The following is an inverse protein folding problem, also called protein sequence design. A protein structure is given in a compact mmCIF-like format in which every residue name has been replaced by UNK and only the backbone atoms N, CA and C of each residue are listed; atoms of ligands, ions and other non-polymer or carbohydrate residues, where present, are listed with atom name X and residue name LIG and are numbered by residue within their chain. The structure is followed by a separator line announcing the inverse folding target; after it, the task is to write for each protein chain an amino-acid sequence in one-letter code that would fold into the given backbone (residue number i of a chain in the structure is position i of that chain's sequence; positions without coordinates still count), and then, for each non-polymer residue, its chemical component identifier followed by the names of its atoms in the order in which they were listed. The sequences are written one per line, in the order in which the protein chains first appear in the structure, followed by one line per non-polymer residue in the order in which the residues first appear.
data_IF_047445052823
#
_entry.id   IF_047445052823
#
_cell.length_a   1.000
_cell.length_b   1.000
_cell.length_c   1.000
_cell.angle_alpha   90.00
_cell.angle_beta   90.00
_cell.angle_gamma   90.00
#
_symmetry.space_group_name_H-M   'P 1'
#
loop_
_entity.id
_entity.type
_entity.pdbx_description
1 polymer ?
#
# COMPACT_ATOMS: atom_id res chain seq x y z
N UNK A 1 2.36 7.64 11.15
CA UNK A 1 3.88 6.86 10.75
C UNK A 1 4.75 8.25 9.89
N UNK A 2 5.87 8.16 9.61
CA UNK A 2 6.94 9.17 8.80
C UNK A 2 6.64 9.15 7.84
N UNK A 3 6.70 7.54 6.77
CA UNK A 3 7.08 7.20 5.16
C UNK A 3 6.37 6.41 5.26
N UNK A 4 5.79 5.96 4.09
CA UNK A 4 4.85 4.77 3.72
C UNK A 4 4.92 4.57 2.17
N UNK A 5 5.26 3.72 1.73
CA UNK A 5 4.60 3.51 0.06
C UNK A 5 3.67 2.60 0.01
N UNK A 6 2.36 2.88 -1.40
CA UNK A 6 1.37 1.96 -1.00
C UNK A 6 1.22 1.43 -2.36
N UNK A 7 0.44 0.54 -2.47
CA UNK A 7 -0.02 -0.74 -3.68
C UNK A 7 -0.89 -0.01 -4.67
N UNK A 8 -0.97 -0.21 -5.30
CA UNK A 8 -2.28 0.16 -6.60
C UNK A 8 -3.71 -0.65 -5.99
N UNK A 9 -3.09 -2.46 -5.58
CA UNK A 9 -4.59 -2.62 -4.40
C UNK A 9 -5.19 -2.65 -3.60
N UNK A 10 -4.33 -1.41 -2.75
CA UNK A 10 -4.67 -1.01 -1.84
C UNK A 10 -5.73 0.19 -1.85
N UNK A 11 -4.72 0.95 -3.37
CA UNK A 11 -5.84 1.80 -3.68
C UNK A 11 -7.15 1.37 -4.40
N UNK A 12 -7.29 0.94 -5.05
CA UNK A 12 -8.68 -0.32 -5.30
C UNK A 12 -9.79 0.00 -4.58
N UNK A 13 -9.14 -1.41 -3.17
CA UNK A 13 -9.86 -1.55 -2.13
C UNK A 13 -10.48 -0.30 -1.12
N UNK A 14 -9.48 0.62 -0.99
CA UNK A 14 -10.17 1.81 -0.14
C UNK A 14 -10.92 2.31 -0.98
N UNK A 15 -10.09 2.62 -2.16
CA UNK A 15 -11.47 3.56 -3.40
C UNK A 15 -12.81 2.84 -3.96
N UNK A 16 -12.79 2.05 -3.55
CA UNK A 16 -13.93 1.25 -4.67
C UNK A 16 -15.33 1.85 -3.94
N UNK A 17 -15.61 2.78 -3.34
CA UNK A 17 -16.59 3.25 -3.54
C UNK A 17 -17.05 4.87 -3.65
N UNK A 18 -18.40 5.07 -3.98
CA UNK A 18 -18.50 6.71 -4.67
C UNK A 18 -19.63 7.29 -3.07
N UNK A 19 -19.53 6.45 -2.45
CA UNK A 19 -20.56 6.93 -1.04
C UNK A 19 -19.80 7.28 0.31
N UNK A 20 -18.28 6.69 0.39
CA UNK A 20 -17.65 6.64 1.51
C UNK A 20 -15.88 6.73 0.13
N UNK A 21 -15.39 7.48 0.62
CA UNK A 21 -14.11 8.42 -0.15
C UNK A 21 -12.84 8.09 0.78
N UNK A 22 -12.77 6.41 1.19
CA UNK A 22 -12.05 5.98 2.36
C UNK A 22 -10.74 6.15 1.74
N UNK A 23 -10.45 5.66 0.48
CA UNK A 23 -8.84 6.28 0.30
C UNK A 23 -8.61 8.01 0.24
N UNK A 24 -9.26 8.34 -0.12
CA UNK A 24 -9.21 10.24 0.73
C UNK A 24 -8.59 10.47 2.34
N UNK A 25 -9.91 9.55 2.63
CA UNK A 25 -10.00 10.21 4.04
C UNK A 25 -8.71 9.33 4.87
N UNK A 26 -8.62 7.80 4.58
CA UNK A 26 -8.22 7.14 5.50
C UNK A 26 -6.26 7.25 5.46
N UNK A 27 -6.40 7.23 3.95
CA UNK A 27 -4.56 7.81 3.80
C UNK A 27 -3.90 8.44 4.14
N UNK A 28 -4.64 9.88 4.32
CA UNK A 28 -3.48 10.94 4.95
C UNK A 28 -3.42 10.59 6.44
N UNK A 29 -4.53 9.51 7.13
CA UNK A 29 -4.26 9.43 8.32
C UNK A 29 -2.90 8.26 8.69
N UNK A 30 -2.85 7.48 7.72
CA UNK A 30 -1.60 6.71 8.24
C UNK A 30 -0.31 7.21 8.73
N UNK A 31 0.11 8.63 7.52
CA UNK A 31 1.44 9.32 7.21
C UNK A 31 1.65 10.32 7.12
N UNK A 32 2.82 10.81 6.98
CA UNK A 32 3.20 12.49 6.59
C UNK A 32 3.49 12.25 5.58
N UNK A 33 4.20 11.31 4.95
CA UNK A 33 4.50 11.37 3.71
C UNK A 33 4.25 9.72 2.67
N UNK A 34 3.26 10.07 2.04
CA UNK A 34 2.65 9.24 1.67
C UNK A 34 3.06 8.92 0.03
N UNK A 35 3.87 7.93 -0.11
CA UNK A 35 4.62 7.65 -2.30
C UNK A 35 3.54 6.82 -2.51
N UNK A 36 3.52 7.03 -4.06
CA UNK A 36 2.94 5.93 -4.74
C UNK A 36 4.44 5.49 -6.33
N UNK A 37 4.35 4.65 -6.29
CA UNK A 37 5.52 4.37 -7.68
C UNK A 37 4.69 4.31 -8.36
N UNK A 38 5.31 5.17 -9.67
CA UNK A 38 4.45 5.63 -10.80
C UNK A 38 4.22 4.53 -11.57
N UNK A 39 4.64 2.78 -12.03
CA UNK A 39 4.23 1.36 -12.29
C UNK A 39 2.94 1.80 -11.56
N UNK A 40 2.47 1.47 -10.19
CA UNK A 40 1.05 0.94 -9.19
C UNK A 40 0.55 2.06 -9.30
N UNK A 41 0.94 3.65 -9.84
CA UNK A 41 -0.24 4.59 -9.86
C UNK A 41 -0.56 4.27 -11.24
N UNK A 42 -0.09 4.04 -12.30
CA UNK A 42 -0.46 3.57 -13.92
C UNK A 42 -1.61 2.12 -13.87
N UNK A 43 -1.46 1.69 -12.52
CA UNK A 43 -2.15 0.47 -11.87
C UNK A 43 -3.62 0.31 -12.03
N UNK A 44 -3.83 1.83 -11.45
CA UNK A 44 -5.32 2.45 -11.04
C UNK A 44 -6.10 2.89 -12.05
N UNK A 45 -6.79 1.94 -13.03
CA UNK A 45 -7.52 2.21 -13.84
C UNK A 45 -9.22 2.30 -13.27
N UNK A 46 -9.32 1.24 -12.49
CA UNK A 46 -10.53 1.22 -12.28
C UNK A 46 -10.81 0.61 -10.96
N UNK A 47 -11.93 0.90 -9.93
CA UNK A 47 -12.76 1.14 -10.51
C UNK A 47 -12.96 3.29 -10.81
N UNK A 48 -13.74 3.71 -11.34
CA UNK A 48 -13.77 5.52 -11.56
C UNK A 48 -13.30 5.88 -10.10
N UNK A 49 -14.19 5.51 -9.37
CA UNK A 49 -14.00 6.04 -8.21
C UNK A 49 -12.38 6.04 -7.37
N UNK A 50 -12.26 4.90 -7.28
CA UNK A 50 -10.50 4.60 -7.05
C UNK A 50 -9.74 5.68 -7.87
N UNK A 51 -9.88 5.95 -8.93
CA UNK A 51 -8.66 7.04 -9.68
C UNK A 51 -9.18 8.40 -9.24
N UNK A 52 -10.09 8.43 -9.28
CA UNK A 52 -10.52 10.08 -8.61
C UNK A 52 -10.47 10.32 -7.81
N UNK A 53 -10.31 9.49 -6.55
CA UNK A 53 -9.42 9.57 -5.03
C UNK A 53 -8.42 9.87 -5.01
N UNK A 54 -7.84 8.79 -6.05
CA UNK A 54 -6.21 8.71 -5.70
C UNK A 54 -5.55 10.39 -6.68
N UNK A 55 -6.55 10.70 -7.83
CA UNK A 55 -6.00 11.63 -8.41
C UNK A 55 -5.91 12.72 -7.76
N UNK A 56 -6.94 13.50 -6.81
CA UNK A 56 -7.29 14.31 -5.71
C UNK A 56 -5.89 14.24 -4.64
N UNK A 57 -5.97 13.14 -4.20
CA UNK A 57 -4.88 13.01 -3.28
C UNK A 57 -3.31 13.54 -4.16
N UNK A 58 -3.13 13.30 -4.90
CA UNK A 58 -1.46 13.12 -5.82
C UNK A 58 -1.60 15.16 -5.62
N UNK A 59 -2.82 15.57 -6.81
CA UNK A 59 -2.96 17.03 -7.01
C UNK A 59 -2.78 17.72 -5.84
N UNK A 60 -3.43 17.69 -5.07
CA UNK A 60 -3.61 17.92 -3.47
C UNK A 60 -2.17 17.67 -2.46
N UNK A 61 -1.33 17.43 -3.36
CA UNK A 61 0.27 17.30 -2.55
C UNK A 61 -0.28 16.05 -1.25
N UNK A 62 -1.19 15.16 -1.19
CA UNK A 62 -1.29 13.91 -0.09
C UNK A 62 -0.36 13.02 -0.34
N UNK A 63 -0.48 12.68 -1.57
CA UNK A 63 0.54 11.60 -2.77
C UNK A 63 1.23 11.80 -3.28
N UNK A 64 2.58 11.75 -3.60
CA UNK A 64 3.54 11.82 -4.37
C UNK A 64 3.80 10.86 -5.37
N UNK A 65 4.00 10.87 -6.25
CA UNK A 65 4.07 10.37 -7.37
C UNK A 65 6.05 9.75 -7.72
N UNK A 66 6.41 8.56 -7.58
CA UNK A 66 7.89 8.42 -7.48
C UNK A 66 8.37 7.66 -8.41
N UNK A 67 9.37 7.61 -9.00
CA UNK A 67 10.04 6.45 -9.85
C UNK A 67 11.85 6.81 -9.69
N UNK A 68 12.42 5.93 -9.80
CA UNK A 68 13.57 5.27 -9.99
C UNK A 68 13.92 6.61 -11.01
N UNK A 69 13.48 7.43 -11.43
CA UNK A 69 14.62 8.73 -12.43
C UNK A 69 15.67 9.80 -11.44
N UNK A 70 14.68 9.63 -10.27
CA UNK A 70 14.68 11.38 -9.19
C UNK A 70 15.67 10.50 -8.45
N UNK A 71 16.28 8.98 -8.51
CA UNK A 71 17.12 8.69 -7.27
C UNK A 71 18.88 8.89 -7.59
N UNK A 72 19.49 9.43 -6.41
CA UNK A 72 21.34 9.45 -6.84
C UNK A 72 21.81 8.19 -6.83
N UNK A 73 22.98 8.29 -7.58
CA UNK A 73 23.42 7.04 -8.03
C UNK A 73 23.45 5.37 -7.40
N UNK A 74 23.79 6.13 -5.95
CA UNK A 74 23.44 5.05 -4.92
C UNK A 74 22.61 4.12 -4.60
N UNK A 75 21.35 4.92 -4.54
CA UNK A 75 19.99 4.57 -4.51
C UNK A 75 19.38 3.91 -5.98
N UNK A 76 20.07 4.52 -6.86
CA UNK A 76 19.46 3.67 -8.18
C UNK A 76 20.00 2.71 -8.37
N UNK A 77 21.55 2.14 -7.85
CA UNK A 77 22.19 0.73 -7.64
C UNK A 77 21.45 -0.08 -6.85
N UNK A 78 20.80 0.34 -5.62
CA UNK A 78 20.16 -0.33 -4.30
C UNK A 78 18.56 -0.77 -4.90
N UNK A 79 18.58 0.04 -6.26
CA UNK A 79 16.84 -0.28 -6.33
C UNK A 79 16.84 -1.23 -7.56
N UNK A 80 17.72 -1.21 -8.51
CA UNK A 80 17.77 -2.17 -9.77
C UNK A 80 18.15 -3.02 -9.18
N UNK A 81 19.11 -3.18 -8.64
CA UNK A 81 19.44 -4.75 -7.32
C UNK A 81 18.37 -5.43 -6.29
N UNK A 82 17.19 -4.40 -6.01
CA UNK A 82 16.11 -4.63 -5.47
C UNK A 82 15.18 -5.28 -6.18
N UNK A 83 15.17 -4.19 -7.04
CA UNK A 83 13.82 -5.10 -8.78
C UNK A 83 14.49 -6.41 -8.96
N UNK A 84 15.50 -6.64 -9.48
CA UNK A 84 16.16 -7.71 -10.16
C UNK A 84 15.51 -8.70 -8.81
N UNK A 85 15.68 -8.80 -7.68
CA UNK A 85 15.70 -10.05 -6.70
C UNK A 85 14.41 -10.33 -6.98
N UNK A 86 13.19 -9.18 -6.65
CA UNK A 86 11.85 -9.19 -6.97
C UNK A 86 11.13 -9.75 -8.14
N UNK A 87 11.74 -9.02 -8.79
CA UNK A 87 11.44 -9.50 -10.39
C UNK A 87 11.46 -11.40 -10.54
N UNK A 88 12.17 -11.81 -10.41
CA UNK A 88 13.22 -13.13 -10.33
C UNK A 88 12.24 -14.18 -9.57
N UNK A 89 11.14 -14.04 -8.84
CA UNK A 89 10.12 -14.43 -8.06
C UNK A 89 8.67 -14.15 -8.06
N UNK A 90 8.42 -12.69 -8.58
CA UNK A 90 7.04 -12.06 -8.50
C UNK A 90 6.84 -11.98 -9.86
N UNK A 91 7.50 -12.03 -11.21
CA UNK A 91 7.38 -11.79 -12.19
C UNK A 91 7.50 -12.84 -13.30
N UNK A 92 6.58 -13.60 -13.26
CA UNK A 92 6.32 -14.95 -14.29
C UNK A 92 6.53 -14.47 -15.99
N UNK A 93 7.24 -14.90 -16.21
CA UNK A 93 7.03 -14.59 -17.98
C UNK A 93 6.07 -14.76 -18.75
N UNK A 94 5.32 -15.12 -18.45
CA UNK A 94 3.75 -15.50 -19.16
C UNK A 94 2.88 -14.58 -18.65
N UNK A 95 3.06 -13.55 -17.71
CA UNK A 95 2.42 -12.63 -17.25
C UNK A 95 3.58 -11.55 -16.63
N UNK A 96 4.43 -10.64 -17.93
CA UNK A 96 5.65 -10.23 -17.38
C UNK A 96 5.04 -8.71 -16.32
N UNK A 97 3.68 -8.24 -16.78
CA UNK A 97 3.23 -7.05 -16.01
C UNK A 97 2.50 -7.49 -14.89
N UNK A 98 1.78 -8.49 -14.38
CA UNK A 98 1.64 -8.99 -13.19
C UNK A 98 2.94 -8.89 -12.21
N UNK A 99 2.25 -7.56 -11.15
CA UNK A 99 3.24 -7.39 -10.08
C UNK A 99 4.53 -6.71 -9.98
N UNK A 100 4.07 -5.96 -11.15
CA UNK A 100 5.29 -5.20 -11.60
C UNK A 100 5.06 -3.99 -10.99
N UNK A 101 4.26 -3.23 -10.66
CA UNK A 101 3.66 -2.04 -9.57
C UNK A 101 4.06 -2.72 -8.13
N UNK A 102 4.19 -3.84 -7.63
CA UNK A 102 4.66 -4.38 -6.22
C UNK A 102 6.20 -4.40 -6.24
N UNK A 103 6.45 -4.72 -7.01
CA UNK A 103 8.14 -4.76 -7.64
C UNK A 103 8.78 -3.52 -7.51
N UNK A 104 8.53 -2.36 -8.43
CA UNK A 104 8.86 -1.70 -8.34
C UNK A 104 8.68 -0.53 -6.92
N UNK A 105 7.96 -0.51 -6.63
CA UNK A 105 7.52 -0.02 -5.17
C UNK A 105 8.42 -0.68 -4.18
N UNK A 106 7.97 -1.58 -4.17
CA UNK A 106 9.36 -2.53 -2.73
C UNK A 106 10.35 -1.89 -3.26
N UNK A 107 11.05 -2.06 -4.26
CA UNK A 107 12.75 -1.56 -4.95
C UNK A 107 12.59 -0.55 -4.46
N UNK A 108 12.03 0.93 -4.79
CA UNK A 108 11.86 1.61 -4.25
C UNK A 108 12.10 2.30 -2.87
N UNK A 109 11.31 1.37 -2.24
CA UNK A 109 11.12 1.48 -0.71
C UNK A 109 12.83 1.01 0.06
N UNK A 110 13.35 0.34 -0.59
CA UNK A 110 14.36 -0.33 -0.32
C UNK A 110 15.44 0.73 -0.53
N UNK A 111 15.16 1.25 -1.76
CA UNK A 111 16.29 1.92 -2.30
C UNK A 111 16.59 3.48 -1.23
N UNK A 112 15.45 3.87 -0.75
CA UNK A 112 14.90 4.88 0.15
C UNK A 112 14.44 5.18 1.56
N UNK A 113 14.38 4.04 2.44
CA UNK A 113 14.64 3.57 3.30
C UNK A 113 12.87 3.45 4.15
N UNK A 114 12.06 3.59 3.06
CA UNK A 114 10.90 3.34 3.47
C UNK A 114 10.51 1.99 4.00
N UNK A 115 9.99 1.82 5.57
CA UNK A 115 9.99 0.54 5.96
C UNK A 115 8.56 -0.33 5.81
N UNK A 116 7.81 0.73 5.50
CA UNK A 116 6.65 0.08 5.45
C UNK A 116 5.48 0.35 4.04
N UNK A 117 5.76 -0.82 3.37
CA UNK A 117 4.64 -1.10 2.21
C UNK A 117 2.88 -1.54 2.32
N UNK A 118 2.01 -0.28 2.04
CA UNK A 118 0.85 -0.54 2.40
C UNK A 118 0.11 -1.24 1.16
N UNK A 119 -0.33 -2.76 1.52
CA UNK A 119 -0.86 -3.69 0.26
C UNK A 119 -1.73 -4.10 1.32
N UNK A 120 -2.83 -4.94 -0.10
CA UNK A 120 -3.84 -6.30 0.88
C UNK A 120 -3.40 -7.44 0.97
N UNK A 121 -2.09 -8.03 0.08
CA UNK A 121 -1.82 -9.03 -0.19
C UNK A 121 -0.94 -9.75 0.82
N UNK A 122 -1.93 -10.52 1.19
CA UNK A 122 -1.41 -11.34 2.42
C UNK A 122 -0.10 -12.20 2.22
N UNK A 123 0.41 -13.08 0.63
CA UNK A 123 1.43 -13.75 0.59
C UNK A 123 2.70 -12.78 0.12
N UNK A 124 2.72 -11.67 0.27
CA UNK A 124 3.95 -10.63 -0.18
C UNK A 124 4.91 -10.62 1.53
N UNK A 125 4.27 -10.56 2.45
CA UNK A 125 5.45 -10.20 3.45
C UNK A 125 6.60 -11.42 3.83
N UNK A 126 6.30 -12.85 3.42
CA UNK A 126 7.26 -13.60 3.49
C UNK A 126 8.10 -13.78 2.25
N UNK A 127 8.05 -13.24 0.83
CA UNK A 127 8.36 -12.31 -0.33
C UNK A 127 9.57 -11.22 0.20
N UNK A 128 8.94 -10.42 0.52
CA UNK A 128 10.22 -9.61 1.17
C UNK A 128 10.80 -9.63 2.06
N UNK A 129 10.37 -11.00 2.86
CA UNK A 129 11.00 -11.00 4.02
C UNK A 129 12.38 -11.90 3.94
N UNK A 130 12.22 -13.06 2.28
CA UNK A 130 13.55 -13.61 2.24
C UNK A 130 14.25 -12.62 1.32
N UNK A 131 13.92 -11.64 0.66
CA UNK A 131 14.43 -11.25 -0.88
C UNK A 131 15.06 -9.57 -0.13
N UNK A 132 14.34 -9.44 0.72
CA UNK A 132 14.83 -7.59 1.15
C UNK A 132 15.13 -7.61 2.33
N UNK A 133 14.78 -8.39 3.70
CA UNK A 133 14.88 -8.18 4.73
C UNK A 133 15.85 -8.47 5.18
N UNK A 134 16.73 -7.82 6.19
CA UNK A 134 18.39 -8.42 5.59
C UNK A 134 18.93 -7.60 7.57
N UNK A 135 18.25 -7.18 8.23
CA UNK A 135 18.03 -6.70 9.51
C UNK A 135 18.11 -4.95 9.17
N UNK A 136 17.97 -4.35 8.20
CA UNK A 136 18.70 -2.99 7.61
C UNK A 136 17.09 -2.60 6.95
N UNK A 137 16.37 -1.29 7.26
CA UNK A 137 15.51 -0.68 6.36
C UNK A 137 14.41 -2.11 5.99
N UNK A 138 14.28 -2.82 7.20
CA UNK A 138 13.14 -3.97 6.85
C UNK A 138 12.19 -3.53 6.42
N UNK A 139 11.03 -4.13 5.49
CA UNK A 139 9.93 -3.47 4.83
C UNK A 139 8.86 -4.23 5.48
N UNK A 140 7.94 -3.57 5.97
CA UNK A 140 6.66 -4.42 6.75
C UNK A 140 5.59 -4.24 5.87
N UNK A 141 4.42 -4.91 5.56
CA UNK A 141 2.84 -4.89 5.03
C UNK A 141 2.54 -3.98 5.77
N UNK A 142 1.61 -2.84 5.44
CA UNK A 142 0.49 -2.60 6.16
C UNK A 142 -1.03 -3.18 5.88
N UNK A 143 -1.25 -3.97 5.96
CA UNK A 143 -2.58 -3.90 5.74
C UNK A 143 -3.96 -3.83 5.97
N UNK A 144 -5.01 -3.88 5.55
CA UNK A 144 -6.04 -3.54 5.97
C UNK A 144 -6.85 -3.85 7.29
N UNK A 145 -6.51 -4.93 7.59
CA UNK A 145 -6.77 -5.53 9.16
C UNK A 145 -5.93 -4.95 9.99
N UNK A 146 -4.89 -4.21 9.50
CA UNK A 146 -3.45 -3.68 10.41
C UNK A 146 -4.16 -1.58 10.66
N UNK A 147 -4.86 -1.18 9.43
CA UNK A 147 -5.26 0.20 9.61
C UNK A 147 -6.49 -0.30 10.72
N UNK A 148 -7.38 -1.10 10.78
CA UNK A 148 -8.19 -1.06 11.32
C UNK A 148 -7.87 -1.82 12.92
N UNK A 149 -7.14 -2.04 13.23
CA UNK A 149 -6.00 -2.51 14.22
C UNK A 149 -5.41 -0.95 15.21
N UNK A 150 -4.66 -0.19 14.30
CA UNK A 150 -4.65 1.35 14.23
C UNK A 150 -5.85 1.94 14.84
N UNK A 151 -6.95 2.06 14.06
CA UNK A 151 -8.44 2.46 14.62
C UNK A 151 -8.87 2.44 15.57
N UNK A 152 -8.63 0.44 15.96
CA UNK A 152 -9.10 -0.09 17.53
C UNK A 152 -8.66 0.60 18.33
N UNK A 153 -7.00 0.49 17.90
CA UNK A 153 -6.06 0.90 19.47
C UNK A 153 -6.09 2.47 19.39
N UNK A 154 -6.72 3.36 18.87
CA UNK A 154 -6.52 4.84 19.00
C UNK A 154 -5.98 5.89 18.06
N UNK A 155 -4.64 5.04 17.75
CA UNK A 155 -3.32 5.42 16.35
C UNK A 155 -3.95 6.38 15.50
N UNK A 156 -5.26 6.32 15.04
CA UNK A 156 -6.02 6.93 14.18
C UNK A 156 -7.36 7.17 14.50
N UNK A 157 -8.05 8.36 14.25
CA UNK A 157 -9.18 8.72 14.43
C UNK A 157 -10.04 8.35 13.58
N UNK A 158 -11.02 6.98 13.66
CA UNK A 158 -11.64 6.58 12.94
C UNK A 158 -12.70 5.47 13.95
N UNK A 159 -13.73 5.84 13.80
CA UNK A 159 -15.21 4.88 14.35
C UNK A 159 -14.99 3.49 13.93
N UNK A 160 -15.40 2.94 15.03
CA UNK A 160 -15.82 1.48 14.77
C UNK A 160 -16.86 1.14 13.34
N UNK A 161 -17.99 1.91 13.44
CA UNK A 161 -18.98 2.13 12.07
C UNK A 161 -18.05 2.02 10.81
N UNK A 162 -17.20 3.43 10.48
CA UNK A 162 -16.47 3.75 9.75
C UNK A 162 -15.51 2.38 9.26
N UNK A 163 -14.77 1.78 10.34
CA UNK A 163 -13.78 0.95 10.32
C UNK A 163 -14.96 -0.07 9.59
N UNK A 164 -15.74 -0.97 9.87
CA UNK A 164 -16.55 -1.38 9.50
C UNK A 164 -16.81 -1.78 8.16
N UNK A 165 -17.57 -0.69 7.89
CA UNK A 165 -17.31 0.37 6.23
C UNK A 165 -16.50 0.00 5.87
N UNK A 166 -15.20 0.23 5.80
CA UNK A 166 -14.28 0.02 5.76
C UNK A 166 -13.70 -1.58 5.00
N UNK A 167 -13.76 -2.13 6.14
CA UNK A 167 -13.41 -3.84 5.88
C UNK A 167 -14.14 -4.06 4.86
N UNK A 168 -15.71 -3.94 4.81
CA UNK A 168 -16.65 -4.13 3.75
C UNK A 168 -16.29 -4.06 2.28
N UNK A 169 -16.07 -3.18 1.84
CA UNK A 169 -16.43 -2.34 0.95
C UNK A 169 -14.34 -2.85 0.34
N UNK A 170 -13.67 -3.22 1.46
CA UNK A 170 -13.06 -3.92 0.90
C UNK A 170 -12.41 -5.46 0.42
N UNK A 171 -13.56 -5.88 0.33
CA UNK A 171 -13.99 -6.69 -0.44
C UNK A 171 -14.20 -7.94 0.93
N UNK A 172 -14.08 -7.75 2.27
CA UNK A 172 -13.77 -8.64 3.31
C UNK A 172 -15.66 -9.23 3.91
N UNK A 173 -15.61 -10.07 4.94
CA UNK A 173 -16.74 -10.78 5.40
C UNK A 173 -16.96 -9.53 6.24
N UNK A 174 -18.65 -9.19 6.56
CA UNK A 174 -18.86 -8.70 7.67
C UNK A 174 -18.87 -9.52 9.25
N UNK A 175 -19.18 -10.37 9.11
CA UNK A 175 -18.91 -11.82 10.25
C UNK A 175 -17.76 -11.86 10.74
N UNK A 176 -16.89 -11.50 9.56
CA UNK A 176 -15.14 -11.60 10.20
C UNK A 176 -14.99 -10.50 11.39
N UNK A 177 -15.22 -9.71 10.92
CA UNK A 177 -15.28 -8.21 11.35
C UNK A 177 -15.82 -8.26 12.72
N UNK A 178 -16.92 -8.14 12.71
CA UNK A 178 -17.73 -8.51 14.61
C UNK A 178 -17.53 -9.89 15.54
N UNK A 179 -16.90 -10.93 14.53
CA UNK A 179 -16.27 -11.51 15.56
C UNK A 179 -14.72 -11.83 15.63
N UNK A 180 -13.86 -11.49 15.23
CA UNK A 180 -12.33 -11.59 15.75
C UNK A 180 -11.68 -10.17 15.14
N UNK A 181 -12.34 -9.14 14.64
CA UNK A 181 -11.69 -7.99 13.73
C UNK A 181 -11.38 -6.98 15.18
N UNK A 182 -12.92 -6.55 15.39
CA UNK A 182 -13.50 -5.58 16.55
C UNK A 182 -14.77 -5.94 16.94
N UNK A 183 -14.87 -6.74 17.72
CA UNK A 183 -15.94 -7.84 18.34
C UNK A 183 -16.86 -6.27 18.90
N UNK A 184 -18.04 -6.58 19.24
CA UNK A 184 -18.99 -5.68 20.13
C UNK A 184 -18.66 -6.34 21.20
N UNK A 185 -18.63 -5.80 22.26
CA UNK A 185 -18.37 -5.78 24.03
C UNK A 185 -19.70 -5.93 24.20
#
# INVERSE_FOLDING_TARGET
MDRIIIDADLCIKLGNSEKYPFLREVLPLLAKDICIHACAYDEVKMPHCAVEQLLWLVENGKVKVVNETGLCPADRAVYEMSYCSLAAVMISHDKPNKNRGEACSLAYAKATGITIFATDERNLQPIISSRLNIGINDIHCLRIIDIIGMAYNGDIDIQRKTAKALWIIAGKKKEDFDKSVWPLE
#
